data_IF_551064982121
#
_entry.id   IF_551064982121
#
_cell.length_a   1.000
_cell.length_b   1.000
_cell.length_c   1.000
_cell.angle_alpha   90.00
_cell.angle_beta   90.00
_cell.angle_gamma   90.00
#
_symmetry.space_group_name_H-M   'P 1'
#
loop_
_entity.id
_entity.type
_entity.pdbx_description
1 polymer ?
#
# COMPACT_ATOMS: atom_id res chain seq x y z
N UNK A 1 -4.35 8.67 -16.61
CA UNK A 1 -4.01 8.15 -15.40
C UNK A 1 -5.01 8.48 -14.27
N UNK A 2 -5.71 7.49 -13.62
CA UNK A 2 -6.72 8.22 -12.68
C UNK A 2 -6.38 8.22 -11.10
N UNK A 3 -7.12 9.36 -10.84
CA UNK A 3 -7.02 10.21 -9.62
C UNK A 3 -6.62 9.34 -8.23
N UNK A 4 -5.13 8.97 -8.23
CA UNK A 4 -5.18 8.37 -6.74
C UNK A 4 -6.09 9.45 -5.86
N UNK A 5 -6.41 9.18 -4.92
CA UNK A 5 -6.50 10.28 -4.00
C UNK A 5 -5.37 11.20 -3.55
N UNK A 6 -5.40 12.50 -3.69
CA UNK A 6 -4.62 13.80 -3.81
C UNK A 6 -4.08 13.90 -2.39
N UNK A 7 -4.58 13.32 -1.18
CA UNK A 7 -3.92 13.68 0.05
C UNK A 7 -4.23 12.04 1.10
N UNK A 8 -3.72 11.18 0.60
CA UNK A 8 -3.57 10.02 1.45
C UNK A 8 -2.72 10.43 2.78
N UNK A 9 -3.35 10.24 3.97
CA UNK A 9 -2.58 10.50 5.32
C UNK A 9 -2.80 9.68 5.78
N UNK A 10 -1.77 9.39 6.61
CA UNK A 10 -0.93 8.22 7.38
C UNK A 10 -1.57 8.22 8.53
N UNK A 11 -2.84 7.27 8.87
CA UNK A 11 -3.69 7.35 10.12
C UNK A 11 -3.07 6.13 11.29
N UNK A 12 -3.67 6.40 12.45
CA UNK A 12 -3.38 5.35 13.45
C UNK A 12 -3.88 3.96 13.66
N UNK A 13 -4.65 3.95 12.17
CA UNK A 13 -4.93 1.81 11.92
C UNK A 13 -4.06 1.89 10.87
N UNK A 14 -3.10 2.40 10.06
CA UNK A 14 -2.08 2.12 9.18
C UNK A 14 -1.19 1.97 10.14
N UNK A 15 -0.81 3.17 10.83
CA UNK A 15 0.38 2.74 12.18
C UNK A 15 0.35 1.61 12.79
N UNK A 16 -0.84 1.18 13.08
CA UNK A 16 -0.78 -0.65 14.15
C UNK A 16 -1.05 -1.53 13.36
N UNK A 17 -1.57 -1.53 11.81
CA UNK A 17 -0.72 -2.65 11.16
C UNK A 17 0.18 -2.70 10.47
N UNK A 18 1.39 -1.30 10.25
CA UNK A 18 2.67 -1.65 9.99
C UNK A 18 3.64 -2.05 11.49
N UNK A 19 3.51 -1.49 12.48
CA UNK A 19 3.51 -2.20 13.69
C UNK A 19 3.68 -3.64 13.65
N UNK A 20 2.22 -4.33 13.78
CA UNK A 20 1.98 -5.34 13.89
C UNK A 20 2.74 -6.54 12.59
N UNK A 21 2.43 -5.71 11.17
CA UNK A 21 4.18 -5.95 10.63
C UNK A 21 5.42 -6.35 10.90
N UNK A 22 5.95 -4.83 11.19
CA UNK A 22 7.53 -5.05 12.07
C UNK A 22 8.03 -6.10 13.05
N UNK A 23 6.52 -6.30 14.24
CA UNK A 23 7.16 -7.24 14.87
C UNK A 23 7.55 -8.82 14.20
N UNK A 24 6.46 -9.37 13.30
CA UNK A 24 6.29 -10.30 12.37
C UNK A 24 7.87 -10.90 11.68
N UNK A 25 8.12 -9.33 11.32
CA UNK A 25 9.43 -9.39 10.39
C UNK A 25 10.46 -9.72 11.25
N UNK A 26 10.28 -8.72 12.45
CA UNK A 26 11.49 -8.86 13.17
C UNK A 26 10.92 -8.80 14.86
N UNK A 27 10.91 -9.79 15.41
CA UNK A 27 9.97 -9.91 16.83
C UNK A 27 11.18 -8.98 18.19
N UNK A 28 11.46 -8.19 18.14
CA UNK A 28 11.54 -6.94 18.59
C UNK A 28 11.09 -5.95 19.47
N UNK A 29 10.90 -5.87 20.84
CA UNK A 29 10.49 -5.12 21.66
C UNK A 29 11.02 -3.58 21.48
N UNK A 30 11.33 -3.32 20.98
CA UNK A 30 11.93 -1.73 20.39
C UNK A 30 10.62 -1.23 19.27
N UNK A 31 9.76 -1.79 18.82
CA UNK A 31 9.51 -1.26 17.75
C UNK A 31 8.40 0.16 18.09
N UNK A 32 8.50 1.23 17.72
CA UNK A 32 8.04 1.89 18.00
C UNK A 32 6.93 2.69 16.49
N UNK A 33 5.89 3.26 16.88
CA UNK A 33 4.73 4.18 16.05
C UNK A 33 6.06 4.80 15.19
N UNK A 34 6.81 5.70 15.61
CA UNK A 34 7.54 6.28 14.80
C UNK A 34 8.87 5.52 13.76
N UNK A 35 9.19 4.43 14.14
CA UNK A 35 9.75 3.37 13.17
C UNK A 35 8.20 3.05 12.36
N UNK A 36 7.09 2.74 12.35
CA UNK A 36 6.40 2.35 11.77
C UNK A 36 6.26 3.42 10.91
N UNK A 37 5.78 4.93 11.01
CA UNK A 37 5.71 6.14 10.00
C UNK A 37 6.67 6.20 8.97
N UNK A 38 7.79 6.32 9.46
CA UNK A 38 8.98 5.88 8.97
C UNK A 38 8.84 5.19 7.82
N UNK A 39 8.74 3.88 8.06
CA UNK A 39 8.47 2.90 6.89
C UNK A 39 7.36 2.70 6.64
N UNK A 40 6.34 3.30 6.74
CA UNK A 40 5.32 3.66 5.86
C UNK A 40 5.76 5.28 4.74
N UNK A 41 6.30 5.86 5.03
CA UNK A 41 6.44 7.45 4.69
C UNK A 41 7.80 6.41 3.30
N UNK A 42 8.41 5.67 3.98
CA UNK A 42 9.76 5.07 2.91
C UNK A 42 9.00 4.33 1.75
N UNK A 43 8.00 3.52 2.14
CA UNK A 43 7.20 2.59 1.14
C UNK A 43 6.57 3.39 -0.01
N UNK A 44 5.47 4.44 0.81
CA UNK A 44 5.47 5.05 -0.29
C UNK A 44 6.31 6.08 -1.66
N UNK A 45 7.72 6.83 -0.74
CA UNK A 45 8.65 6.64 -1.84
C UNK A 45 8.96 5.72 -2.91
N UNK A 46 9.21 4.86 -1.94
CA UNK A 46 9.81 3.63 -3.01
C UNK A 46 8.64 3.22 -4.17
N UNK A 47 7.24 3.18 -4.14
CA UNK A 47 6.35 3.15 -4.83
C UNK A 47 6.46 4.43 -5.84
N UNK A 48 6.29 5.41 -5.53
CA UNK A 48 5.93 6.53 -6.05
C UNK A 48 7.97 6.52 -6.88
N UNK A 49 8.94 6.55 -6.82
CA UNK A 49 10.23 6.49 -7.35
C UNK A 49 10.04 4.92 -8.88
N UNK A 50 9.10 3.61 -7.94
CA UNK A 50 8.62 2.53 -9.08
C UNK A 50 8.37 2.87 -9.97
N UNK A 51 6.80 3.89 -9.66
CA UNK A 51 6.21 4.28 -10.45
C UNK A 51 6.74 5.58 -12.36
N UNK A 52 7.97 5.82 -11.66
CA UNK A 52 8.74 6.22 -12.82
C UNK A 52 9.81 5.54 -13.40
N UNK A 53 10.50 4.62 -12.73
CA UNK A 53 11.43 3.84 -13.04
C UNK A 53 11.05 2.55 -13.65
N UNK A 54 10.03 1.91 -13.07
CA UNK A 54 9.39 0.83 -13.81
C UNK A 54 8.36 0.59 -13.41
N UNK A 55 7.28 1.51 -14.48
CA UNK A 55 5.66 0.96 -14.64
C UNK A 55 5.12 -0.22 -14.46
N UNK A 56 6.42 -0.89 -15.44
CA UNK A 56 5.03 -2.31 -15.62
C UNK A 56 5.23 -3.27 -14.60
N UNK A 57 6.47 -3.15 -13.63
CA UNK A 57 6.84 -3.89 -12.48
C UNK A 57 5.31 -3.72 -11.26
N UNK A 58 5.17 -1.98 -10.83
CA UNK A 58 4.38 -1.78 -10.29
C UNK A 58 2.98 -2.84 -10.76
N UNK A 59 2.80 -2.25 -11.88
CA UNK A 59 1.02 -2.98 -12.22
C UNK A 59 1.15 -4.32 -12.20
N UNK A 60 2.37 -4.95 -12.23
CA UNK A 60 2.16 -6.77 -11.81
C UNK A 60 2.44 -6.90 -10.50
N UNK A 61 2.58 -5.97 -9.63
CA UNK A 61 2.33 -6.38 -8.38
C UNK A 61 0.95 -5.88 -7.72
N UNK A 62 0.15 -4.95 -8.14
CA UNK A 62 -1.15 -4.35 -8.16
C UNK A 62 -2.04 -5.66 -8.19
N UNK A 63 -1.60 -6.16 -9.71
CA UNK A 63 -2.58 -7.11 -9.99
C UNK A 63 -2.14 -9.02 -9.31
N UNK A 64 -1.03 -8.55 -8.54
CA UNK A 64 -0.93 -9.88 -7.83
C UNK A 64 -1.69 -9.53 -6.48
N UNK A 65 -1.76 -8.43 -6.14
CA UNK A 65 -2.37 -8.16 -4.48
C UNK A 65 -3.93 -7.71 -4.51
N UNK A 66 -4.12 -7.14 -5.80
CA UNK A 66 -5.98 -6.43 -5.68
C UNK A 66 -6.54 -7.83 -5.61
N UNK A 67 -7.57 -7.63 -4.45
CA UNK A 67 -8.25 -8.34 -3.95
C UNK A 67 -9.05 -9.09 -5.43
N UNK A 68 -9.78 -10.08 -5.54
CA UNK A 68 -10.26 -10.71 -5.97
C UNK A 68 -11.99 -10.27 -6.72
N UNK A 69 -12.52 -9.80 -5.69
CA UNK A 69 -13.84 -9.34 -5.39
C UNK A 69 -13.68 -7.67 -6.62
N UNK A 70 -12.94 -7.39 -6.78
CA UNK A 70 -13.59 -5.92 -7.87
C UNK A 70 -13.35 -6.28 -9.44
N UNK A 71 -13.45 -7.07 -9.79
CA UNK A 71 -13.83 -7.82 -10.85
C UNK A 71 -15.01 -7.73 -11.27
N UNK A 72 -16.45 -7.69 -10.33
CA UNK A 72 -17.45 -8.35 -10.39
C UNK A 72 -18.70 -7.08 -10.52
N UNK A 73 -17.96 -5.18 -10.60
CA UNK A 73 -19.16 -4.57 -11.01
C UNK A 73 -18.91 -3.29 -12.37
N UNK A 74 -18.91 -3.95 -13.40
CA UNK A 74 -18.39 -3.21 -14.70
C UNK A 74 -19.29 -3.84 -15.75
N UNK A 75 -20.15 -5.29 -15.50
CA UNK A 75 -20.24 -5.72 -16.40
C UNK A 75 -22.06 -6.07 -16.46
N UNK A 76 -23.24 -5.44 -15.57
CA UNK A 76 -24.34 -5.41 -15.53
C UNK A 76 -25.34 -4.38 -15.63
N UNK A 77 -24.39 -3.15 -16.51
CA UNK A 77 -25.80 -2.09 -16.55
C UNK A 77 -25.60 -2.02 -18.53
N UNK A 78 -25.79 -2.74 -19.30
CA UNK A 78 -26.32 -2.84 -20.39
C UNK A 78 -27.20 -4.10 -20.78
N UNK A 79 -28.02 -3.88 -19.79
CA UNK A 79 -29.31 -5.09 -20.63
C UNK A 79 -30.39 -4.31 -21.34
#
# INVERSE_FOLDING_TARGET
>A
MNDLPADYEINEADIDKMIRYMQLERPEDTITPEMAIERLEQMHQNFHELAHTNPELLEKWYEAVKPADEEATESDRSA
#
